data_IF_790747231637
#
_entry.id   IF_790747231637
#
_cell.length_a   1.000
_cell.length_b   1.000
_cell.length_c   1.000
_cell.angle_alpha   90.00
_cell.angle_beta   90.00
_cell.angle_gamma   90.00
#
_symmetry.space_group_name_H-M   'P 1'
#
loop_
_entity.id
_entity.type
_entity.pdbx_description
1 polymer ?
#
# COMPACT_ATOMS: atom_id res chain seq x y z
N UNK A 1 49.86 -2.23 -8.60
CA UNK A 1 48.70 -1.33 -8.68
C UNK A 1 48.29 -0.27 -9.54
N UNK A 2 49.63 -0.30 -10.41
CA UNK A 2 48.43 0.07 -11.89
C UNK A 2 47.93 -0.61 -12.84
N UNK A 3 48.21 -2.07 -12.54
CA UNK A 3 47.32 -3.07 -13.73
C UNK A 3 45.98 -3.20 -12.89
N UNK A 4 45.50 -3.14 -11.70
CA UNK A 4 44.31 -3.25 -11.07
C UNK A 4 43.32 -2.33 -11.69
N UNK A 5 43.48 -1.01 -11.51
CA UNK A 5 42.92 0.37 -11.54
C UNK A 5 42.64 0.21 -13.29
N UNK A 6 43.73 -0.42 -14.28
CA UNK A 6 42.83 -0.25 -15.47
C UNK A 6 42.07 -1.32 -15.80
N UNK A 7 41.84 -2.48 -15.30
CA UNK A 7 41.31 -3.89 -15.54
C UNK A 7 39.50 -3.01 -14.96
N UNK A 8 39.94 -2.60 -13.91
CA UNK A 8 38.29 -2.06 -13.13
C UNK A 8 37.45 -0.79 -13.93
N UNK A 9 38.61 -0.17 -14.61
CA UNK A 9 37.84 1.10 -15.66
C UNK A 9 37.46 0.31 -16.98
N UNK A 10 38.35 -0.44 -17.48
CA UNK A 10 37.81 -1.24 -18.91
C UNK A 10 36.58 -1.95 -18.79
N UNK A 11 36.60 -2.62 -17.63
CA UNK A 11 35.06 -3.41 -16.96
C UNK A 11 34.36 -2.37 -16.89
N UNK A 12 34.14 -1.56 -16.40
CA UNK A 12 33.34 -0.14 -16.33
C UNK A 12 32.81 0.32 -17.61
N UNK A 13 33.57 0.43 -18.75
CA UNK A 13 33.88 0.75 -19.88
C UNK A 13 33.09 0.08 -20.63
N UNK A 14 33.16 -1.41 -20.91
CA UNK A 14 32.29 -2.42 -21.61
C UNK A 14 31.43 -2.42 -20.88
N UNK A 15 30.64 -2.19 -19.90
CA UNK A 15 29.50 -2.70 -19.40
C UNK A 15 29.15 -1.50 -20.08
N UNK A 16 29.26 -0.20 -19.26
CA UNK A 16 28.00 0.72 -19.96
C UNK A 16 27.94 0.83 -21.85
N UNK A 17 29.45 0.44 -22.30
CA UNK A 17 28.78 0.51 -23.58
C UNK A 17 28.22 -0.77 -24.37
N UNK A 18 27.97 -1.99 -23.44
CA UNK A 18 27.04 -3.13 -23.90
C UNK A 18 25.03 -2.41 -22.84
N UNK A 19 25.39 -1.46 -22.01
CA UNK A 19 24.32 -0.94 -21.45
C UNK A 19 23.83 -0.20 -22.45
N UNK A 20 24.69 0.63 -23.33
CA UNK A 20 24.62 1.51 -24.08
C UNK A 20 23.88 1.02 -25.49
N UNK A 21 24.78 -0.29 -25.80
CA UNK A 21 24.11 -0.69 -27.07
C UNK A 21 22.54 -1.62 -27.04
N UNK A 22 22.23 -1.92 -25.47
CA UNK A 22 21.10 -2.30 -25.40
C UNK A 22 20.11 -1.21 -25.43
N UNK A 23 20.67 -0.35 -24.90
CA UNK A 23 19.32 1.41 -24.66
C UNK A 23 19.13 1.73 -26.36
N UNK A 24 20.41 1.52 -27.37
CA UNK A 24 20.22 2.23 -28.26
C UNK A 24 19.00 1.34 -29.86
N UNK A 25 18.42 0.31 -28.67
CA UNK A 25 17.88 -0.28 -29.49
C UNK A 25 16.19 0.74 -29.35
N UNK A 26 16.02 1.25 -30.89
CA UNK A 26 14.93 1.86 -30.75
C UNK A 26 13.41 1.21 -29.81
N UNK A 27 13.41 0.21 -29.83
CA UNK A 27 12.11 -0.53 -28.71
C UNK A 27 12.10 0.25 -27.14
N UNK A 28 13.10 0.95 -26.51
CA UNK A 28 12.84 1.04 -25.14
C UNK A 28 12.63 2.64 -25.09
N UNK A 29 12.29 3.74 -26.69
CA UNK A 29 12.07 4.78 -26.83
C UNK A 29 10.41 4.65 -26.77
N UNK A 30 10.02 4.07 -27.07
CA UNK A 30 8.27 3.66 -27.23
C UNK A 30 7.69 2.78 -25.57
N UNK A 31 6.28 3.59 -25.57
CA UNK A 31 5.48 3.25 -24.33
C UNK A 31 5.62 1.86 -24.39
N UNK A 32 5.84 0.97 -25.60
CA UNK A 32 5.85 -0.70 -25.60
C UNK A 32 7.13 -0.83 -24.95
N UNK A 33 8.22 -0.71 -24.41
CA UNK A 33 9.26 -0.96 -24.21
C UNK A 33 9.32 -0.67 -22.93
N UNK A 34 8.53 0.08 -22.17
CA UNK A 34 8.78 -0.09 -20.26
C UNK A 34 7.76 -0.59 -19.90
N UNK A 35 6.57 -0.44 -20.35
CA UNK A 35 5.26 -1.25 -19.58
C UNK A 35 5.53 -2.62 -20.50
N UNK A 36 4.88 -3.43 -19.01
CA UNK A 36 4.76 -4.64 -19.50
C UNK A 36 3.85 -4.78 -20.84
N UNK A 37 4.00 -5.60 -22.13
CA UNK A 37 3.35 -5.71 -23.27
C UNK A 37 2.70 -7.43 -22.99
N UNK A 38 1.52 -7.15 -22.90
CA UNK A 38 1.13 -8.50 -23.46
C UNK A 38 -0.20 -9.02 -24.38
N UNK A 39 -0.14 -10.06 -24.29
CA UNK A 39 -1.32 -10.39 -25.83
C UNK A 39 -2.94 -9.94 -24.95
N UNK A 40 -3.50 -9.26 -25.73
CA UNK A 40 -4.97 -8.84 -24.96
C UNK A 40 -6.33 -10.11 -25.02
N UNK A 41 -6.25 -10.87 -23.82
CA UNK A 41 -7.03 -11.79 -23.68
C UNK A 41 -8.60 -11.56 -23.38
N UNK A 42 -8.63 -10.18 -23.79
CA UNK A 42 -10.44 -9.50 -24.13
C UNK A 42 -10.33 -9.69 -25.41
N UNK A 43 -9.39 -9.40 -26.17
CA UNK A 43 -10.01 -9.50 -27.15
C UNK A 43 -10.64 -10.16 -28.38
N UNK A 44 -11.55 -9.42 -28.88
CA UNK A 44 -12.71 -10.32 -29.98
C UNK A 44 -13.97 -10.29 -28.84
N UNK A 45 -13.60 -10.29 -27.57
CA UNK A 45 -15.16 -9.99 -26.61
C UNK A 45 -16.11 -9.49 -26.37
N UNK A 46 -16.79 -9.77 -26.91
CA UNK A 46 -17.99 -8.41 -26.26
C UNK A 46 -18.55 -8.54 -24.55
N UNK A 47 -17.76 -7.28 -24.01
CA UNK A 47 -18.29 -6.91 -22.55
C UNK A 47 -19.42 -6.50 -22.05
N UNK A 48 -20.54 -7.48 -21.74
CA UNK A 48 -21.59 -6.54 -20.90
C UNK A 48 -21.22 -6.47 -19.65
N UNK A 49 -21.07 -5.35 -19.27
CA UNK A 49 -21.36 -4.84 -17.87
C UNK A 49 -22.32 -5.35 -16.58
N UNK A 50 -21.98 -6.72 -16.59
CA UNK A 50 -23.07 -7.43 -16.11
C UNK A 50 -23.26 -6.94 -14.56
N UNK A 51 -21.83 -7.07 -14.14
CA UNK A 51 -21.90 -6.38 -12.40
C UNK A 51 -21.09 -5.36 -12.60
N UNK A 52 -21.45 -4.10 -11.14
CA UNK A 52 -20.56 -3.09 -10.81
C UNK A 52 -19.65 -3.72 -9.79
N UNK A 53 -18.15 -3.37 -9.54
CA UNK A 53 -16.83 -3.79 -8.80
C UNK A 53 -17.76 -4.18 -7.62
N UNK A 54 -18.56 -3.87 -6.59
CA UNK A 54 -19.47 -3.50 -6.01
C UNK A 54 -21.08 -3.91 -5.96
N UNK A 55 -21.48 -5.33 -6.07
CA UNK A 55 -22.88 -5.22 -6.62
C UNK A 55 -23.99 -4.50 -5.42
N UNK A 56 -23.52 -3.85 -5.30
CA UNK A 56 -24.13 -2.74 -4.26
C UNK A 56 -24.75 -1.46 -5.03
N UNK A 57 -24.14 -0.97 -6.06
CA UNK A 57 -23.89 0.33 -6.53
C UNK A 57 -24.54 0.71 -7.81
N UNK A 58 -25.18 2.06 -7.52
CA UNK A 58 -25.44 1.93 -9.26
C UNK A 58 -24.41 2.75 -9.88
N UNK A 59 -24.75 2.68 -11.25
CA UNK A 59 -23.46 3.43 -12.23
C UNK A 59 -23.86 5.02 -12.48
N UNK A 60 -23.55 5.65 -11.71
CA UNK A 60 -23.17 7.15 -11.88
C UNK A 60 -21.65 7.59 -12.94
N UNK A 61 -21.93 7.97 -13.26
CA UNK A 61 -20.15 8.06 -13.79
C UNK A 61 -19.67 9.87 -12.89
N UNK A 62 -18.50 9.32 -12.35
CA UNK A 62 -17.92 10.29 -11.55
C UNK A 62 -16.92 10.99 -12.08
N UNK A 63 -17.35 12.41 -12.54
CA UNK A 63 -16.24 13.46 -13.07
C UNK A 63 -14.67 13.44 -12.38
N UNK A 64 -14.37 12.46 -11.53
CA UNK A 64 -13.14 12.53 -10.91
C UNK A 64 -12.14 12.83 -12.00
N UNK A 65 -11.46 13.94 -12.15
CA UNK A 65 -9.92 13.99 -12.48
C UNK A 65 -8.87 13.16 -12.12
N UNK A 66 -8.71 12.47 -11.23
CA UNK A 66 -7.85 11.68 -10.39
C UNK A 66 -8.03 10.68 -10.89
N UNK A 67 -8.70 9.48 -11.08
CA UNK A 67 -9.06 8.34 -11.50
C UNK A 67 -9.91 8.67 -12.76
N UNK A 68 -9.32 9.20 -14.15
CA UNK A 68 -10.00 9.54 -15.03
C UNK A 68 -9.58 8.12 -15.70
N UNK A 69 -10.72 7.58 -16.81
CA UNK A 69 -10.76 6.05 -17.08
C UNK A 69 -11.36 5.22 -16.58
N UNK A 70 -11.08 5.53 -14.98
CA UNK A 70 -10.97 3.77 -13.85
C UNK A 70 -12.61 3.03 -14.17
N UNK A 71 -13.66 3.51 -14.77
CA UNK A 71 -14.59 3.12 -15.04
C UNK A 71 -14.84 2.81 -16.61
N UNK A 72 -13.91 2.94 -17.43
CA UNK A 72 -13.66 2.67 -18.89
C UNK A 72 -13.83 0.80 -18.65
N UNK A 73 -14.43 0.20 -19.86
CA UNK A 73 -14.28 -0.94 -20.08
C UNK A 73 -12.81 -1.26 -21.19
N UNK A 74 -12.11 -2.57 -20.08
CA UNK A 74 -10.72 -2.62 -21.29
C UNK A 74 -11.51 -2.45 -22.88
N UNK A 75 -9.91 -1.83 -23.45
CA UNK A 75 -10.49 -2.48 -25.18
C UNK A 75 -10.60 -3.63 -25.65
N UNK A 76 -11.14 -4.49 -26.25
CA UNK A 76 -11.77 -5.78 -27.14
C UNK A 76 -11.18 -5.78 -28.32
N UNK A 77 -10.62 -4.71 -29.23
CA UNK A 77 -10.63 -4.49 -30.44
C UNK A 77 -8.95 -5.05 -30.44
N UNK A 78 -8.26 -3.81 -29.24
CA UNK A 78 -6.64 -4.01 -29.37
C UNK A 78 -6.05 -5.09 -29.43
N UNK A 79 -4.55 -5.77 -30.03
CA UNK A 79 -4.01 -7.10 -30.09
C UNK A 79 -3.52 -7.31 -29.03
N UNK A 80 -3.13 -5.87 -28.04
CA UNK A 80 -2.01 -6.27 -26.89
C UNK A 80 -2.90 -5.34 -25.75
N UNK A 81 -2.07 -5.29 -24.44
CA UNK A 81 -2.44 -5.06 -23.11
C UNK A 81 -1.15 -4.53 -22.63
N UNK A 82 -1.55 -3.17 -21.68
CA UNK A 82 0.13 -2.99 -21.15
C UNK A 82 -0.26 -3.02 -19.73
N UNK A 83 0.56 -3.87 -19.06
CA UNK A 83 0.37 -3.45 -17.67
C UNK A 83 1.63 -2.82 -16.84
N UNK A 84 1.17 -1.75 -16.35
CA UNK A 84 1.81 -1.07 -15.38
C UNK A 84 1.64 -1.18 -14.00
N UNK A 85 2.70 -0.51 -12.96
CA UNK A 85 2.73 -0.47 -11.91
C UNK A 85 1.73 0.15 -11.42
N UNK A 86 1.14 -0.39 -9.94
CA UNK A 86 -0.06 0.13 -9.47
C UNK A 86 0.23 1.43 -8.93
N UNK A 87 1.09 1.50 -7.84
CA UNK A 87 2.18 2.48 -7.44
C UNK A 87 2.01 4.08 -7.99
N UNK A 88 1.83 3.90 -9.64
CA UNK A 88 1.52 4.89 -10.59
C UNK A 88 0.25 5.64 -10.59
N UNK A 89 -1.08 4.84 -9.35
CA UNK A 89 -2.35 5.15 -9.08
C UNK A 89 -2.13 5.63 -7.74
N UNK A 90 -1.72 4.59 -6.71
CA UNK A 90 -1.38 4.93 -5.24
C UNK A 90 -1.15 3.51 -4.83
N UNK A 91 -0.23 3.59 -3.70
CA UNK A 91 0.82 2.73 -3.16
C UNK A 91 0.45 1.47 -2.80
N UNK A 92 -0.98 1.12 -2.12
CA UNK A 92 -2.34 0.60 -1.40
C UNK A 92 -2.73 -0.18 -1.88
N UNK A 93 -2.53 -1.48 -1.99
CA UNK A 93 -3.34 -2.63 -2.95
C UNK A 93 -5.16 -3.09 -2.72
N UNK A 94 -5.50 -2.17 -1.49
CA UNK A 94 -6.82 -2.10 -1.77
C UNK A 94 -8.11 -2.33 -2.69
N UNK A 95 -7.92 -2.29 -3.91
CA UNK A 95 -8.50 -2.69 -4.97
C UNK A 95 -8.44 -4.13 -4.94
N UNK A 96 -7.02 -4.74 -4.65
CA UNK A 96 -7.21 -5.97 -4.48
C UNK A 96 -7.90 -7.09 -3.71
N UNK A 97 -8.72 -6.18 -2.60
CA UNK A 97 -8.99 -7.01 -0.97
C UNK A 97 -10.30 -6.55 -0.74
N UNK A 98 -10.84 -5.16 -1.30
CA UNK A 98 -12.55 -4.65 -1.23
C UNK A 98 -13.10 -5.07 -1.74
N UNK A 99 -12.77 -6.33 -2.77
CA UNK A 99 -14.00 -6.93 -3.78
C UNK A 99 -14.93 -7.72 -2.86
N UNK A 100 -15.66 -6.94 -2.67
CA UNK A 100 -17.43 -7.66 -1.82
C UNK A 100 -17.56 -9.48 -1.51
N UNK A 101 -16.81 -10.15 -2.36
CA UNK A 101 -17.04 -11.93 -2.27
C UNK A 101 -15.59 -11.95 -1.39
N UNK A 102 -14.89 -11.45 -1.01
CA UNK A 102 -14.08 -11.71 -0.46
C UNK A 102 -14.29 -11.44 1.36
N UNK A 103 -14.89 -10.09 1.67
CA UNK A 103 -15.51 -10.48 2.39
C UNK A 103 -14.49 -9.71 3.82
N UNK A 104 -13.45 -9.59 3.69
CA UNK A 104 -12.22 -9.02 4.20
C UNK A 104 -13.50 -7.93 5.45
N UNK A 105 -12.72 -8.40 6.53
CA UNK A 105 -13.47 -7.27 7.90
C UNK A 105 -12.03 -6.85 8.45
N UNK A 106 -10.85 -6.80 8.21
CA UNK A 106 -9.77 -6.82 9.25
C UNK A 106 -8.74 -6.50 7.94
N UNK A 107 -8.10 -5.38 7.59
CA UNK A 107 -7.00 -4.93 7.10
C UNK A 107 -5.59 -4.50 7.93
N UNK A 108 -4.64 -5.95 8.14
CA UNK A 108 -3.18 -4.89 8.32
C UNK A 108 -2.73 -4.27 7.53
N UNK A 109 -2.58 -3.34 7.22
CA UNK A 109 -1.97 -2.44 6.16
C UNK A 109 -0.14 -2.15 6.90
N UNK A 110 0.45 -1.53 6.18
CA UNK A 110 2.34 -1.78 6.07
C UNK A 110 1.95 -0.45 4.84
N UNK A 111 2.72 0.86 4.86
CA UNK A 111 2.48 1.62 4.51
C UNK A 111 4.43 2.11 4.29
N UNK A 112 5.04 2.10 2.94
CA UNK A 112 6.21 2.26 2.76
C UNK A 112 6.20 3.11 1.95
N UNK A 113 5.24 3.95 1.68
CA UNK A 113 5.47 5.22 0.62
C UNK A 113 6.34 5.93 0.52
N UNK A 114 7.50 6.85 -0.11
CA UNK A 114 7.77 8.04 -0.05
C UNK A 114 7.67 9.27 0.72
N UNK A 115 7.91 9.70 1.50
CA UNK A 115 7.19 11.01 2.08
C UNK A 115 8.44 12.41 1.70
N UNK A 116 7.78 13.23 1.53
CA UNK A 116 8.71 14.40 1.54
C UNK A 116 9.88 14.56 2.72
N UNK A 117 9.17 14.66 4.05
CA UNK A 117 10.22 14.14 5.08
C UNK A 117 9.82 13.24 6.50
N UNK A 118 10.33 12.51 7.44
CA UNK A 118 9.90 11.74 8.16
C UNK A 118 8.63 12.34 9.05
N UNK A 119 8.46 13.58 9.14
CA UNK A 119 8.09 14.40 10.39
C UNK A 119 6.11 14.72 9.15
N UNK A 120 6.54 14.36 7.65
CA UNK A 120 4.94 14.66 7.27
C UNK A 120 4.05 13.91 7.39
N UNK A 121 3.05 13.94 7.42
CA UNK A 121 1.89 12.89 7.73
C UNK A 121 1.90 11.94 6.84
N UNK A 122 1.24 10.27 7.41
CA UNK A 122 1.62 9.51 7.05
C UNK A 122 0.43 9.01 5.87
N UNK A 123 -0.07 9.68 5.41
CA UNK A 123 -1.83 9.39 5.43
C UNK A 123 -1.98 9.33 3.92
N UNK A 124 -1.41 10.06 2.86
CA UNK A 124 -2.07 10.58 1.81
C UNK A 124 -2.34 9.17 0.48
N UNK A 125 -1.69 8.14 0.99
CA UNK A 125 -2.28 7.00 -0.07
C UNK A 125 -3.64 6.18 0.76
N UNK A 126 -3.77 6.36 1.90
CA UNK A 126 -4.59 6.19 2.57
C UNK A 126 -6.11 6.63 2.10
N UNK A 127 -6.04 8.19 1.99
CA UNK A 127 -6.84 9.24 1.37
C UNK A 127 -7.19 8.66 0.18
N UNK A 128 -5.72 8.55 -0.88
CA UNK A 128 -5.97 8.17 -2.42
C UNK A 128 -7.36 6.84 -2.38
N UNK A 129 -6.73 5.54 -1.04
CA UNK A 129 -7.53 4.56 -1.10
C UNK A 129 -8.56 4.72 -1.00
N UNK A 130 -8.91 6.07 0.00
CA UNK A 130 -10.61 6.06 0.58
C UNK A 130 -11.70 6.45 -0.41
N UNK A 131 -10.81 7.80 -1.55
CA UNK A 131 -11.60 8.17 -2.19
C UNK A 131 -11.30 7.31 -3.77
N UNK A 132 -10.80 6.17 -3.37
CA UNK A 132 -10.76 4.90 -5.01
C UNK A 132 -11.79 3.67 -4.31
N UNK A 133 -11.83 3.89 -2.97
CA UNK A 133 -13.45 2.96 -2.73
C UNK A 133 -14.40 3.88 -2.69
N UNK A 134 -14.70 5.09 -2.78
CA UNK A 134 -16.14 5.82 -2.50
C UNK A 134 -16.33 5.59 -3.80
N UNK A 135 -15.42 6.08 -4.97
CA UNK A 135 -15.78 5.86 -6.30
C UNK A 135 -16.25 4.41 -6.84
N UNK A 136 -15.83 3.66 -5.77
CA UNK A 136 -16.25 2.14 -6.52
C UNK A 136 -17.18 1.37 -5.82
N UNK A 137 -17.82 2.60 -4.59
CA UNK A 137 -18.98 2.12 -3.73
C UNK A 137 -18.56 1.33 -2.87
N UNK A 138 -17.24 1.11 -2.57
CA UNK A 138 -16.79 0.05 -0.79
C UNK A 138 -16.52 0.28 -0.37
N UNK A 139 -17.23 -0.30 0.67
CA UNK A 139 -17.52 -0.14 2.40
C UNK A 139 -16.15 0.41 2.48
N UNK A 140 -15.60 1.28 3.37
CA UNK A 140 -14.23 1.85 3.47
C UNK A 140 -14.40 2.41 5.01
N UNK A 141 -13.78 3.02 5.89
CA UNK A 141 -13.65 3.88 6.87
C UNK A 141 -13.91 5.56 6.33
N UNK A 142 -14.12 6.12 7.25
CA UNK A 142 -14.02 7.55 6.85
C UNK A 142 -12.81 8.05 6.90
N UNK A 143 -11.60 7.62 6.30
CA UNK A 143 -10.26 8.40 6.88
C UNK A 143 -9.80 10.18 6.50
N UNK A 144 -10.79 10.50 5.99
CA UNK A 144 -10.76 12.11 5.96
C UNK A 144 -10.85 12.54 7.47
N UNK A 145 -11.91 12.08 7.71
CA UNK A 145 -13.02 12.88 9.12
C UNK A 145 -11.73 12.03 10.22
N UNK A 146 -11.18 11.32 10.04
CA UNK A 146 -10.41 10.44 11.46
C UNK A 146 -9.03 10.85 11.19
N UNK A 147 -8.54 10.92 10.41
CA UNK A 147 -6.80 11.66 10.27
C UNK A 147 -6.96 13.14 10.78
N UNK A 148 -8.31 13.75 10.71
CA UNK A 148 -8.39 15.51 11.04
C UNK A 148 -7.97 15.40 12.64
N UNK A 149 -8.21 13.67 13.25
CA UNK A 149 -8.11 13.89 14.48
C UNK A 149 -6.76 13.76 15.03
N UNK A 150 -6.47 13.00 14.10
CA UNK A 150 -4.60 12.07 14.51
C UNK A 150 -3.59 12.93 14.11
N UNK A 151 -3.88 13.90 13.40
CA UNK A 151 -3.01 15.48 13.00
C UNK A 151 -2.94 16.13 14.53
N UNK A 152 -3.95 16.07 15.34
CA UNK A 152 -3.84 16.96 16.24
C UNK A 152 -2.73 16.47 17.47
N UNK A 153 -2.54 14.98 17.06
CA UNK A 153 -1.48 14.54 18.11
C UNK A 153 -0.39 14.19 17.63
N UNK A 154 0.86 14.09 18.20
CA UNK A 154 2.15 13.30 17.86
C UNK A 154 1.83 12.19 17.28
N UNK A 155 2.66 12.14 16.52
CA UNK A 155 2.77 10.64 15.30
C UNK A 155 3.26 9.31 16.30
N UNK A 156 1.98 8.65 15.81
CA UNK A 156 2.09 7.22 16.39
C UNK A 156 3.10 6.27 15.13
N UNK A 157 3.67 4.89 15.99
CA UNK A 157 3.44 3.89 14.56
C UNK A 157 2.58 2.74 14.18
N UNK A 158 1.38 2.99 15.02
CA UNK A 158 0.19 2.17 14.78
C UNK A 158 -1.08 3.17 14.62
N UNK A 159 -2.27 3.22 13.75
CA UNK A 159 -3.07 4.03 13.88
C UNK A 159 -4.66 3.04 13.18
N UNK A 160 -6.00 3.27 14.09
CA UNK A 160 -6.78 2.26 13.85
C UNK A 160 -7.74 3.08 12.95
N UNK A 161 -8.38 2.94 12.24
CA UNK A 161 -9.64 3.37 11.31
C UNK A 161 -10.73 2.30 11.15
N UNK A 162 -11.94 2.46 11.72
CA UNK A 162 -13.07 1.98 11.99
C UNK A 162 -14.46 2.99 11.24
N UNK A 163 -15.26 2.39 10.93
CA UNK A 163 -16.47 3.24 10.41
C UNK A 163 -17.32 3.09 12.05
N UNK A 164 -17.56 4.89 12.14
CA UNK A 164 -18.39 5.07 13.23
C UNK A 164 -19.69 4.12 13.88
N UNK A 165 -20.16 3.80 12.47
CA UNK A 165 -21.62 3.00 12.98
C UNK A 165 -22.31 1.91 12.28
N UNK A 166 -21.18 1.93 10.85
CA UNK A 166 -20.89 0.64 10.04
C UNK A 166 -20.14 -0.57 10.28
N UNK A 167 -20.70 -1.63 10.98
CA UNK A 167 -20.22 -2.58 11.61
C UNK A 167 -19.65 -3.55 10.53
N UNK A 168 -19.88 -3.45 9.16
CA UNK A 168 -19.87 -4.49 8.31
C UNK A 168 -18.70 -3.61 7.42
N UNK A 169 -18.37 -2.83 7.73
CA UNK A 169 -17.49 -1.90 7.00
C UNK A 169 -16.35 -2.67 7.71
N UNK A 170 -15.19 -2.71 7.08
CA UNK A 170 -13.86 -3.34 7.70
C UNK A 170 -12.90 -2.45 8.24
N UNK A 171 -12.36 -2.58 9.70
CA UNK A 171 -11.29 -2.57 10.20
C UNK A 171 -10.64 -2.03 9.49
N UNK A 172 -9.27 -1.26 9.87
CA UNK A 172 -8.07 -0.63 9.18
C UNK A 172 -7.02 -0.40 10.15
N UNK A 173 -6.18 -1.66 10.50
CA UNK A 173 -5.11 -1.17 11.35
C UNK A 173 -3.74 -0.82 10.48
N UNK A 174 -2.93 0.58 10.68
CA UNK A 174 -2.65 1.12 9.85
C UNK A 174 -0.93 1.14 10.11
N UNK A 175 0.11 0.79 9.59
CA UNK A 175 1.16 0.96 9.73
C UNK A 175 2.35 1.81 9.43
N UNK A 176 2.25 2.58 8.87
CA UNK A 176 3.41 4.02 8.22
C UNK A 176 4.84 3.43 8.86
N UNK A 177 5.46 3.72 7.69
CA UNK A 177 7.13 3.58 7.51
C UNK A 177 7.44 4.80 8.72
N UNK A 178 7.79 4.59 10.09
CA UNK A 178 8.13 5.81 11.19
C UNK A 178 8.96 4.95 12.53
N UNK A 179 10.49 5.91 12.40
CA UNK A 179 11.04 5.60 13.54
C UNK A 179 10.77 6.32 14.53
N UNK A 180 10.24 5.73 15.25
CA UNK A 180 9.96 6.96 16.54
C UNK A 180 10.76 6.03 17.88
N UNK A 181 10.00 4.87 18.63
CA UNK A 181 10.03 4.67 19.55
C UNK A 181 11.10 3.51 19.81
N UNK A 182 11.40 3.03 18.58
CA UNK A 182 12.82 2.12 18.02
C UNK A 182 14.16 3.21 18.28
N UNK A 183 14.14 4.54 18.40
CA UNK A 183 14.70 5.10 18.39
C UNK A 183 15.76 5.04 19.84
N UNK A 184 14.40 4.63 20.88
CA UNK A 184 15.09 4.70 22.51
C UNK A 184 15.07 3.05 22.70
N UNK A 185 14.03 2.16 22.19
CA UNK A 185 13.96 1.10 22.75
C UNK A 185 14.52 0.02 21.84
N UNK A 186 14.81 -1.24 22.35
CA UNK A 186 15.50 -2.54 20.78
C UNK A 186 14.27 -3.12 21.05
N UNK A 187 13.15 -3.72 22.02
CA UNK A 187 12.21 -4.04 22.13
C UNK A 187 11.37 -3.72 23.27
N UNK A 188 10.08 -4.25 22.46
CA UNK A 188 9.01 -3.26 23.39
C UNK A 188 9.40 -3.66 24.61
N UNK A 189 9.24 -2.44 25.49
CA UNK A 189 9.62 -1.71 27.05
C UNK A 189 10.95 -2.05 27.27
N UNK A 190 11.92 -2.37 26.25
CA UNK A 190 13.31 -2.87 26.67
C UNK A 190 14.14 -1.36 26.58
N UNK A 191 14.68 -0.61 27.25
CA UNK A 191 15.30 0.45 26.54
C UNK A 191 16.86 -0.01 25.88
N UNK A 192 17.72 1.04 25.19
CA UNK A 192 18.83 0.73 24.67
C UNK A 192 19.82 1.36 25.57
N UNK A 193 20.67 0.88 26.00
CA UNK A 193 21.60 1.26 26.82
C UNK A 193 22.93 2.24 26.60
N UNK A 194 23.35 1.47 25.75
CA UNK A 194 25.06 1.88 24.68
C UNK A 194 24.74 2.57 23.83
N UNK A 195 26.08 3.41 23.74
CA UNK A 195 26.37 4.54 22.33
C UNK A 195 26.10 3.62 21.16
N UNK A 196 26.24 2.63 20.97
CA UNK A 196 26.52 1.82 19.67
C UNK A 196 24.55 1.76 19.51
N UNK A 197 24.07 1.39 20.39
CA UNK A 197 22.67 0.60 20.31
C UNK A 197 21.87 2.02 19.93
N UNK A 198 22.27 3.37 20.59
CA UNK A 198 21.39 4.32 20.27
C UNK A 198 21.70 5.31 18.44
N UNK A 199 23.18 5.10 18.66
CA UNK A 199 23.56 5.46 16.90
C UNK A 199 23.06 4.67 16.04
N UNK A 200 22.70 3.09 16.59
CA UNK A 200 22.07 2.16 15.45
C UNK A 200 20.83 2.13 14.65
N UNK A 201 20.37 2.77 15.96
CA UNK A 201 18.30 3.46 15.72
C UNK A 201 18.59 4.90 15.24
N UNK A 202 19.47 5.98 15.61
CA UNK A 202 19.03 7.08 15.17
C UNK A 202 20.04 7.23 13.87
N UNK A 203 18.54 6.88 12.87
CA UNK A 203 18.34 7.34 11.48
C UNK A 203 17.28 8.21 11.09
N UNK A 204 17.50 9.04 10.01
CA UNK A 204 16.36 9.51 9.12
C UNK A 204 15.70 8.60 8.10
N UNK A 205 14.77 8.40 7.55
CA UNK A 205 14.37 7.29 6.22
C UNK A 205 13.93 7.97 5.20
N UNK A 206 13.41 9.24 5.27
CA UNK A 206 13.17 10.10 4.17
C UNK A 206 13.89 11.50 4.29
N UNK A 207 14.38 11.87 5.47
CA UNK A 207 15.38 12.97 5.87
C UNK A 207 16.61 12.87 5.81
N UNK A 208 17.32 11.63 5.39
CA UNK A 208 18.69 11.65 4.78
C UNK A 208 19.17 12.03 4.04
N UNK A 209 20.32 13.00 3.91
CA UNK A 209 20.66 13.32 2.89
C UNK A 209 21.50 12.39 2.06
N UNK A 210 22.27 11.27 2.12
CA UNK A 210 22.05 10.00 1.46
C UNK A 210 21.20 9.44 1.07
N UNK A 211 20.03 9.52 1.27
CA UNK A 211 18.91 9.21 0.85
C UNK A 211 19.04 7.18 0.65
N UNK A 212 19.18 7.02 1.47
CA UNK A 212 19.83 5.47 1.93
C UNK A 212 18.55 4.52 1.57
N UNK A 213 17.40 4.90 1.82
CA UNK A 213 16.00 4.46 1.94
C UNK A 213 14.96 4.69 0.82
N UNK A 214 15.67 5.46 -0.60
CA UNK A 214 14.87 5.81 -1.86
C UNK A 214 14.64 4.74 -2.47
N UNK A 215 13.66 5.07 -3.28
CA UNK A 215 12.59 3.91 -3.66
C UNK A 215 14.19 3.84 -5.84
N UNK A 216 15.04 4.28 -5.97
CA UNK A 216 15.95 4.03 -6.70
C UNK A 216 17.34 3.93 -5.92
N UNK A 217 17.72 3.64 -4.87
CA UNK A 217 18.46 2.82 -4.34
C UNK A 217 18.25 1.20 -3.87
N UNK A 218 18.55 0.05 -4.74
CA UNK A 218 18.75 -1.10 -4.24
C UNK A 218 19.80 -1.87 -4.15
N UNK A 219 20.73 -0.86 -3.46
CA UNK A 219 21.85 -1.17 -3.23
C UNK A 219 22.00 -1.47 -1.31
N UNK A 220 21.66 -2.36 -0.45
CA UNK A 220 21.74 -1.93 0.90
C UNK A 220 22.67 -3.11 1.83
N UNK A 221 23.67 -2.14 1.89
CA UNK A 221 24.43 -2.99 3.14
C UNK A 221 24.10 -3.50 4.23
N UNK A 222 24.23 -4.35 5.17
CA UNK A 222 24.04 -5.08 6.25
C UNK A 222 23.55 -3.80 7.71
N UNK A 223 24.26 -3.08 7.87
CA UNK A 223 23.66 -1.71 8.84
C UNK A 223 22.44 -1.72 8.23
N UNK A 224 22.50 -0.94 6.96
CA UNK A 224 21.09 -0.61 6.52
C UNK A 224 19.76 -1.16 6.72
N UNK A 225 20.08 -2.54 5.76
CA UNK A 225 19.01 -3.54 5.97
C UNK A 225 18.91 -3.86 7.28
N UNK A 226 19.59 -4.51 8.40
CA UNK A 226 19.05 -4.38 9.47
C UNK A 226 18.56 -3.37 10.11
N UNK A 227 18.55 -2.35 9.96
CA UNK A 227 18.08 -0.94 10.71
C UNK A 227 16.76 -0.84 10.22
N UNK A 228 16.42 -1.01 8.89
CA UNK A 228 14.73 -0.82 8.06
C UNK A 228 14.24 -2.20 8.89
N UNK A 229 14.94 -3.59 9.02
CA UNK A 229 14.10 -4.63 9.14
C UNK A 229 13.76 -4.25 10.17
N UNK A 230 14.25 -4.30 11.37
CA UNK A 230 14.16 -4.10 13.01
C UNK A 230 13.31 -3.38 13.21
N UNK A 231 13.48 -1.90 12.89
CA UNK A 231 11.87 -0.85 12.49
C UNK A 231 10.95 -1.27 12.41
N UNK A 232 10.47 -2.05 11.47
CA UNK A 232 9.59 -2.62 10.67
C UNK A 232 8.59 -3.65 11.99
N UNK A 233 9.61 -4.75 12.18
CA UNK A 233 9.78 -5.68 13.32
C UNK A 233 9.39 -5.44 14.52
N UNK A 234 10.07 -4.09 15.50
CA UNK A 234 10.13 -3.19 16.64
C UNK A 234 8.86 -2.96 16.76
N UNK A 235 8.06 -2.08 15.41
CA UNK A 235 6.54 -1.02 15.54
C UNK A 235 5.61 -2.19 15.45
N UNK A 236 6.11 -3.69 14.83
CA UNK A 236 4.76 -4.39 14.96
C UNK A 236 4.97 -4.86 16.43
N UNK A 237 5.78 -5.54 16.66
CA UNK A 237 5.68 -6.41 18.11
C UNK A 237 5.42 -5.13 19.40
N UNK A 238 5.82 -3.81 19.45
CA UNK A 238 5.20 -2.66 20.40
C UNK A 238 3.84 -2.70 19.89
N UNK A 239 3.09 -2.43 18.51
CA UNK A 239 1.74 -2.82 19.12
C UNK A 239 0.93 -3.88 18.87
N UNK A 240 1.54 -5.00 19.00
CA UNK A 240 1.07 -6.22 18.85
C UNK A 240 -0.65 -6.55 19.44
N UNK A 241 -0.40 -6.07 20.63
CA UNK A 241 -2.09 -5.39 21.35
C UNK A 241 -2.82 -5.19 20.64
N UNK A 242 -2.72 -3.90 20.04
CA UNK A 242 -3.51 -3.38 19.30
C UNK A 242 -4.21 -4.11 17.98
N UNK A 243 -3.07 -5.14 17.38
CA UNK A 243 -3.67 -5.89 16.79
C UNK A 243 -4.58 -6.88 17.29
N UNK A 244 -4.39 -7.39 18.51
CA UNK A 244 -5.04 -8.78 19.37
C UNK A 244 -6.64 -8.07 19.70
N UNK A 245 -7.00 -7.03 19.73
CA UNK A 245 -7.98 -6.47 20.14
C UNK A 245 -9.09 -6.04 19.10
N UNK A 246 -8.44 -5.68 18.02
CA UNK A 246 -9.25 -5.56 16.98
C UNK A 246 -9.25 -6.81 15.84
N UNK A 247 -8.47 -7.61 16.09
CA UNK A 247 -9.01 -8.88 15.82
C UNK A 247 -10.44 -9.70 16.70
N UNK A 248 -10.33 -9.42 17.95
CA UNK A 248 -11.58 -9.75 18.82
C UNK A 248 -12.42 -9.08 18.38
N UNK A 249 -12.98 -7.70 18.29
CA UNK A 249 -13.71 -6.57 17.83
C UNK A 249 -14.54 -7.44 16.81
N UNK A 250 -13.64 -7.92 15.44
CA UNK A 250 -14.25 -8.63 14.54
C UNK A 250 -14.52 -9.81 15.13
N UNK A 251 -14.21 -11.03 15.39
CA UNK A 251 -14.72 -11.79 16.24
C UNK A 251 -16.27 -11.81 17.17
N UNK A 252 -16.09 -10.73 17.62
CA UNK A 252 -17.35 -10.46 18.11
C UNK A 252 -18.57 -9.86 16.98
N UNK A 253 -18.33 -9.01 16.33
CA UNK A 253 -18.54 -8.66 14.94
C UNK A 253 -19.94 -10.16 14.15
N UNK A 254 -19.18 -10.87 13.89
CA UNK A 254 -19.13 -12.15 13.13
C UNK A 254 -20.03 -12.94 13.87
N UNK A 255 -19.88 -13.34 15.67
CA UNK A 255 -20.57 -13.99 16.12
C UNK A 255 -21.91 -13.19 15.95
N UNK A 256 -22.33 -12.06 16.18
CA UNK A 256 -23.41 -11.39 16.08
C UNK A 256 -24.47 -11.61 14.89
N UNK A 257 -23.67 -11.62 13.60
CA UNK A 257 -24.42 -12.00 12.20
C UNK A 257 -24.65 -13.39 12.07
N UNK A 258 -23.61 -14.45 12.64
CA UNK A 258 -24.30 -15.60 12.80
C UNK A 258 -24.96 -16.45 13.73
N UNK A 259 -25.63 -15.42 14.87
CA UNK A 259 -26.18 -15.89 15.90
C UNK A 259 -28.28 -16.23 15.60
N UNK A 260 -28.58 -16.92 15.62
CA UNK A 260 -30.14 -17.78 15.06
C UNK A 260 -30.59 -15.98 14.62
N UNK A 261 -30.98 -15.79 15.53
CA UNK A 261 -31.48 -14.20 15.91
C UNK A 261 -31.65 -13.49 14.36
N UNK A 262 -30.35 -13.25 14.31
CA UNK A 262 -30.28 -12.24 12.45
C UNK A 262 -30.44 -13.27 11.61
N UNK A 263 -31.01 -14.10 11.13
CA UNK A 263 -31.02 -15.27 10.03
C UNK A 263 -32.53 -15.44 10.40
N UNK A 264 -33.21 -14.90 10.97
CA UNK A 264 -34.85 -14.69 11.35
C UNK A 264 -35.30 -13.62 10.25
N UNK A 265 -34.70 -12.39 10.41
CA UNK A 265 -35.09 -11.15 9.82
C UNK A 265 -35.14 -10.75 8.17
N UNK A 266 -33.93 -11.36 8.13
CA UNK A 266 -33.68 -11.76 6.03
C UNK A 266 -34.42 -12.49 5.24
N UNK A 267 -35.31 -13.07 6.23
CA UNK A 267 -36.19 -14.37 5.24
C UNK A 267 -37.76 -13.67 5.48
N UNK A 268 -37.86 -12.24 6.04
CA UNK A 268 -39.07 -12.02 5.53
C UNK A 268 -38.86 -10.30 4.76
N UNK A 269 -37.78 -10.29 4.09
CA UNK A 269 -38.22 -9.36 3.11
C UNK A 269 -38.10 -9.79 1.56
N UNK A 270 -38.45 -11.19 1.12
CA UNK A 270 -38.16 -11.75 -0.14
C UNK A 270 -40.34 -11.98 -0.42
N UNK A 271 -40.85 -11.03 0.70
CA UNK A 271 -42.08 -11.32 0.69
C UNK A 271 -43.01 -10.51 0.64
N UNK A 272 -43.09 -9.50 -0.27
CA UNK A 272 -43.65 -8.03 -0.69
C UNK A 272 -43.84 -7.96 -2.29
#
# INVERSE_FOLDING_TARGET
CANEVDESKKKQSVWKDFVNNICTNSILDTRKGRAGCILNPLRGLSLIPCFSFSPFSPTSPSDDMLFKGLTEPAPTDSKTLYLVDGGLTFNLPFPLLLRPQRSVDLFITFDFSSREADHTAPFKELLLSEKWAQINNCPFPPIHDLVSEYIKHPPKECYVFKHPTNELCPIIIYFPLLNLDFKKFKQPGVPRETEEELEFANFGIFSDCKKAYSIYNFKYPSKKFDRLSQLMEFNVLNNIDIIKENLLVVMERKRKFMAPESLVLNQTCEKK
#
